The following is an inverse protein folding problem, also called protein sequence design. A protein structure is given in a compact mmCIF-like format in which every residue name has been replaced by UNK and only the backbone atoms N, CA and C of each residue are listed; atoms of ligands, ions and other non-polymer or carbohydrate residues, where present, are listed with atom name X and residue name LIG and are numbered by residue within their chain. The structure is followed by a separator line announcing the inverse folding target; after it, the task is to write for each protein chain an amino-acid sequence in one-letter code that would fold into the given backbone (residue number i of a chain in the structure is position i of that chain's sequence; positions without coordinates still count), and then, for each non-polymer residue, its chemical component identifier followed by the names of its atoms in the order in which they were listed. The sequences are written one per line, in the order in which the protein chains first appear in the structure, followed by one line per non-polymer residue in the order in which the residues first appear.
data_IF_777388914307
#
_entry.id   IF_777388914307
#
_cell.length_a   1.000
_cell.length_b   1.000
_cell.length_c   1.000
_cell.angle_alpha   90.00
_cell.angle_beta   90.00
_cell.angle_gamma   90.00
#
_symmetry.space_group_name_H-M   'P 1'
#
loop_
_entity.id
_entity.type
_entity.pdbx_description
1 polymer ?
#
# COMPACT_ATOMS: atom_id res chain seq x y z
N UNK A 1 27.73 -19.92 -5.98
CA UNK A 1 26.17 -19.03 -6.35
C UNK A 1 25.30 -19.75 -5.73
N UNK A 2 24.71 -18.78 -4.91
CA UNK A 2 23.81 -19.01 -3.87
C UNK A 2 22.39 -18.73 -4.68
N UNK A 3 21.37 -19.74 -4.71
CA UNK A 3 19.75 -20.22 -4.95
C UNK A 3 19.05 -19.73 -4.10
N UNK A 4 19.25 -19.25 -2.62
CA UNK A 4 17.89 -19.62 -1.85
C UNK A 4 16.83 -18.24 -2.54
N UNK A 5 17.37 -17.13 -3.13
CA UNK A 5 16.39 -15.69 -3.53
C UNK A 5 15.48 -16.70 -4.39
N UNK A 6 15.72 -17.65 -4.81
CA UNK A 6 15.05 -18.19 -6.32
C UNK A 6 14.09 -18.02 -6.35
N UNK A 7 13.09 -18.91 -5.26
CA UNK A 7 11.47 -19.12 -5.05
C UNK A 7 11.16 -17.77 -4.87
N UNK A 8 11.84 -16.86 -3.99
CA UNK A 8 11.41 -15.55 -3.67
C UNK A 8 11.42 -14.31 -5.07
N UNK A 9 12.20 -14.46 -5.58
CA UNK A 9 12.33 -14.02 -7.09
C UNK A 9 11.37 -14.30 -7.93
N UNK A 10 10.90 -15.68 -8.06
CA UNK A 10 10.19 -16.36 -9.07
C UNK A 10 8.34 -16.20 -8.24
N UNK A 11 8.54 -15.97 -7.45
CA UNK A 11 6.91 -15.55 -6.57
C UNK A 11 6.58 -14.30 -6.96
N UNK A 12 7.54 -13.13 -6.55
CA UNK A 12 6.95 -12.07 -6.58
C UNK A 12 7.37 -11.44 -8.33
N UNK A 13 8.17 -11.92 -9.54
CA UNK A 13 8.16 -11.88 -10.84
C UNK A 13 6.90 -12.32 -11.03
N UNK A 14 6.29 -13.33 -10.64
CA UNK A 14 5.19 -14.17 -11.17
C UNK A 14 4.20 -12.81 -10.67
N UNK A 15 3.86 -12.67 -9.54
CA UNK A 15 2.89 -11.98 -8.93
C UNK A 15 2.93 -10.68 -9.78
N UNK A 16 4.11 -9.94 -10.09
CA UNK A 16 4.61 -8.93 -10.80
C UNK A 16 3.60 -9.07 -12.43
N UNK A 17 4.01 -10.11 -13.14
CA UNK A 17 3.49 -10.38 -14.44
C UNK A 17 2.17 -10.61 -14.60
N UNK A 18 1.33 -11.19 -12.51
CA UNK A 18 -0.45 -10.76 -13.06
C UNK A 18 -0.67 -9.52 -12.73
N UNK A 19 -0.06 -8.81 -12.27
CA UNK A 19 -0.37 -7.39 -11.74
C UNK A 19 -0.16 -6.51 -13.10
N UNK A 20 0.94 -6.73 -13.93
CA UNK A 20 0.64 -5.99 -15.59
C UNK A 20 0.30 -6.79 -16.48
N UNK A 21 -0.40 -7.86 -16.16
CA UNK A 21 -1.58 -8.03 -16.97
C UNK A 21 -2.93 -7.93 -16.80
N UNK A 22 -3.07 -7.62 -15.62
CA UNK A 22 -4.34 -6.83 -15.30
C UNK A 22 -4.15 -5.48 -15.03
N UNK A 23 -2.88 -4.81 -15.59
CA UNK A 23 -3.01 -3.33 -15.87
C UNK A 23 -3.40 -3.07 -16.98
N UNK A 24 -3.20 -4.11 -18.07
CA UNK A 24 -3.39 -4.33 -19.75
C UNK A 24 -4.96 -3.73 -19.45
N UNK A 25 -5.53 -4.08 -19.05
CA UNK A 25 -7.48 -4.10 -18.80
C UNK A 25 -8.04 -3.57 -18.46
N UNK A 26 -7.45 -2.88 -17.42
CA UNK A 26 -7.77 -1.61 -16.50
C UNK A 26 -7.17 -0.41 -16.72
N UNK A 27 -7.99 1.10 -17.02
CA UNK A 27 -7.94 1.94 -17.08
C UNK A 27 -7.76 2.70 -15.89
N UNK A 28 -7.58 2.29 -14.73
CA UNK A 28 -7.15 2.44 -13.63
C UNK A 28 -6.29 2.94 -13.59
N UNK A 29 -5.61 4.59 -13.24
CA UNK A 29 -4.33 5.01 -12.68
C UNK A 29 -3.88 4.74 -11.53
N UNK A 30 -4.81 4.46 -10.12
CA UNK A 30 -4.17 3.70 -9.00
C UNK A 30 -3.61 2.38 -9.19
N UNK A 31 -4.15 1.42 -9.72
CA UNK A 31 -2.62 0.38 -10.27
C UNK A 31 -1.63 0.54 -11.07
N UNK A 32 -1.34 1.73 -11.50
CA UNK A 32 0.03 1.86 -12.43
C UNK A 32 1.25 2.32 -11.04
N UNK A 33 0.47 2.76 -9.85
CA UNK A 33 1.48 3.39 -8.69
C UNK A 33 1.68 1.90 -7.94
N UNK A 34 1.14 0.96 -7.80
CA UNK A 34 0.98 0.12 -7.46
C UNK A 34 1.57 -0.54 -7.95
N UNK A 35 1.85 -1.05 -9.05
CA UNK A 35 2.96 -1.45 -10.13
C UNK A 35 4.47 -1.27 -9.97
N UNK A 36 4.44 0.05 -9.62
CA UNK A 36 5.94 0.74 -9.46
C UNK A 36 6.34 0.35 -8.04
N UNK A 37 5.78 0.14 -7.20
CA UNK A 37 5.94 -0.22 -5.90
C UNK A 37 6.38 -2.07 -6.24
N UNK A 38 5.48 -3.24 -6.80
CA UNK A 38 6.09 -4.01 -7.25
C UNK A 38 7.56 -4.43 -7.85
N UNK A 39 7.68 -3.04 -8.67
CA UNK A 39 8.67 -3.29 -9.53
C UNK A 39 10.15 -2.94 -8.89
N UNK A 40 9.69 -1.79 -8.04
CA UNK A 40 11.07 -1.91 -6.72
C UNK A 40 10.97 -2.76 -5.91
N UNK A 41 10.19 -3.34 -5.46
CA UNK A 41 10.46 -5.33 -4.71
C UNK A 41 11.17 -5.76 -5.72
N UNK A 42 11.03 -6.03 -6.73
CA UNK A 42 11.67 -7.06 -7.84
C UNK A 42 13.06 -6.38 -7.63
N UNK A 43 13.64 -5.06 -7.99
CA UNK A 43 14.36 -4.90 -8.07
C UNK A 43 15.68 -4.75 -7.05
N UNK A 44 14.61 -4.62 -5.47
CA UNK A 44 15.25 -4.94 -4.30
C UNK A 44 15.64 -6.46 -3.73
N UNK A 45 14.97 -7.90 -4.49
CA UNK A 45 15.67 -8.79 -4.70
C UNK A 45 16.26 -9.46 -5.83
N UNK A 46 16.50 -8.65 -6.72
CA UNK A 46 17.54 -8.64 -7.77
C UNK A 46 18.87 -8.14 -6.94
N UNK A 47 18.80 -7.15 -6.20
CA UNK A 47 19.97 -6.49 -5.57
C UNK A 47 20.55 -7.42 -4.34
N UNK A 48 19.66 -8.15 -3.81
CA UNK A 48 19.78 -8.80 -2.77
C UNK A 48 20.66 -10.00 -2.99
N UNK A 49 20.50 -10.67 -4.57
CA UNK A 49 20.66 -11.86 -5.09
C UNK A 49 22.20 -11.20 -5.75
N UNK A 50 22.71 -10.11 -6.49
CA UNK A 50 23.79 -9.79 -6.57
C UNK A 50 24.79 -9.28 -5.03
N UNK A 51 24.26 -9.00 -3.93
CA UNK A 51 24.75 -8.87 -3.07
C UNK A 51 25.06 -10.24 -2.14
N UNK A 52 24.36 -11.29 -2.26
CA UNK A 52 25.32 -12.46 -1.86
C UNK A 52 25.90 -13.52 -3.04
N UNK A 53 25.78 -13.14 -3.62
CA UNK A 53 26.59 -13.82 -4.97
C UNK A 53 27.83 -12.99 -5.47
N UNK A 54 27.95 -11.36 -5.57
CA UNK A 54 28.88 -11.17 -5.99
C UNK A 54 29.85 -10.14 -4.83
N UNK A 55 30.29 -10.91 -4.36
CA UNK A 55 31.12 -10.31 -2.59
C UNK A 55 31.46 -8.78 -3.06
N UNK A 56 32.64 -8.37 -3.63
CA UNK A 56 33.31 -7.13 -4.28
C UNK A 56 32.07 -6.16 -4.31
N UNK A 57 30.98 -6.17 -4.90
CA UNK A 57 30.01 -5.18 -4.31
C UNK A 57 28.83 -5.28 -3.86
N UNK A 58 28.77 -5.77 -2.47
CA UNK A 58 28.22 -6.76 -1.21
C UNK A 58 27.43 -5.30 -0.69
N UNK A 59 28.29 -4.50 -0.22
CA UNK A 59 27.72 -3.22 0.96
C UNK A 59 27.14 -2.80 0.01
N UNK A 60 26.99 -1.95 -1.72
CA UNK A 60 26.59 -1.48 -2.64
C UNK A 60 25.28 -1.92 -2.81
N UNK A 61 25.17 -3.27 -2.86
CA UNK A 61 24.00 -3.98 -3.35
C UNK A 61 23.07 -3.85 -2.21
N UNK A 62 23.75 -4.24 -1.35
CA UNK A 62 22.41 -4.22 -0.03
C UNK A 62 22.37 -2.79 0.36
N UNK A 63 22.73 -1.78 0.09
CA UNK A 63 21.96 -0.20 0.01
C UNK A 63 21.36 -0.20 -0.88
N UNK A 64 21.50 -0.49 -2.45
CA UNK A 64 20.56 -0.44 -3.34
C UNK A 64 19.28 -1.12 -3.07
N UNK A 65 19.71 -2.38 -2.59
CA UNK A 65 18.35 -3.28 -2.09
C UNK A 65 17.56 -2.83 -1.25
N UNK A 66 18.25 -2.38 0.09
CA UNK A 66 17.54 -1.53 1.06
C UNK A 66 16.70 0.04 1.01
N UNK A 67 17.37 0.69 -0.11
CA UNK A 67 16.71 2.10 -1.12
C UNK A 67 15.72 1.31 -1.33
N UNK A 68 15.48 0.27 -2.33
CA UNK A 68 14.76 0.17 -3.17
C UNK A 68 13.18 -0.38 -2.54
N UNK A 69 13.28 -1.25 -1.31
CA UNK A 69 12.33 -1.71 -0.10
C UNK A 69 11.67 -0.38 0.35
N UNK A 70 12.98 1.01 0.57
CA UNK A 70 12.08 2.34 1.26
C UNK A 70 11.24 2.67 0.10
N UNK A 71 11.96 2.35 -0.86
CA UNK A 71 10.59 3.64 -2.23
C UNK A 71 9.76 2.80 -2.60
N UNK A 72 9.76 1.57 -2.73
CA UNK A 72 8.40 0.87 -2.64
C UNK A 72 7.29 1.00 -1.57
N UNK A 73 7.90 0.95 -0.10
CA UNK A 73 7.12 1.71 0.73
C UNK A 73 6.29 2.86 0.44
N UNK A 74 6.91 4.07 -0.31
CA UNK A 74 6.77 5.32 -0.87
C UNK A 74 5.80 5.48 -2.00
N UNK A 75 6.25 4.31 -3.08
CA UNK A 75 5.16 4.30 -3.85
C UNK A 75 3.74 3.14 -3.74
N UNK A 76 3.98 2.68 -3.03
CA UNK A 76 2.49 1.94 -2.21
C UNK A 76 1.57 3.26 -1.52
N UNK A 77 2.52 4.16 -0.66
CA UNK A 77 1.88 5.66 0.06
C UNK A 77 1.53 6.15 -1.07
N UNK A 78 1.99 6.84 -2.01
CA UNK A 78 1.54 7.60 -3.19
C UNK A 78 0.52 6.41 -3.79
N UNK A 79 0.37 5.23 -4.05
CA UNK A 79 -0.69 4.67 -4.68
C UNK A 79 -2.20 4.66 -3.53
N UNK A 80 -1.70 4.38 -1.94
CA UNK A 80 -2.62 5.08 -1.10
C UNK A 80 -3.37 5.99 -1.36
N UNK A 81 -2.46 7.26 -1.22
CA UNK A 81 -3.46 8.21 -1.52
C UNK A 81 -4.16 8.73 -2.68
N UNK A 82 -4.35 7.59 -3.92
CA UNK A 82 -4.96 7.72 -4.59
C UNK A 82 -4.69 9.63 -5.51
N UNK A 83 -3.52 9.94 -5.52
CA UNK A 83 -2.81 11.60 -5.87
C UNK A 83 -2.87 11.43 -7.46
N UNK A 84 -3.96 12.52 -8.23
CA UNK A 84 -3.49 11.91 -9.69
C UNK A 84 -2.11 11.82 -10.23
N UNK A 85 -2.05 11.17 -11.10
CA UNK A 85 -0.50 11.01 -11.87
C UNK A 85 0.02 12.26 -12.37
N UNK A 86 -0.66 13.19 -12.58
CA UNK A 86 -0.18 14.50 -13.13
C UNK A 86 0.61 15.58 -12.52
N UNK A 87 0.29 15.47 -10.98
CA UNK A 87 1.37 16.52 -9.95
C UNK A 87 2.67 16.05 -10.45
N UNK A 88 3.59 15.95 -11.17
CA UNK A 88 4.83 15.63 -10.89
C UNK A 88 5.58 16.93 -9.81
N UNK A 89 4.80 17.61 -9.01
CA UNK A 89 5.60 18.75 -8.17
C UNK A 89 5.47 18.17 -6.60
N UNK A 90 4.02 16.73 -7.20
CA UNK A 90 3.69 16.44 -5.38
C UNK A 90 5.14 14.92 -5.39
N UNK A 91 5.12 14.36 -6.54
CA UNK A 91 6.38 13.57 -6.81
C UNK A 91 7.49 13.77 -6.37
N UNK A 92 7.95 15.09 -6.90
CA UNK A 92 8.70 15.56 -6.54
C UNK A 92 9.62 16.14 -5.21
N UNK A 93 8.20 16.50 -4.31
CA UNK A 93 8.18 16.88 -3.07
C UNK A 93 7.97 15.68 -2.26
N UNK A 94 7.46 14.18 -2.57
CA UNK A 94 7.50 13.23 -1.58
C UNK A 94 9.03 12.30 -1.85
N UNK A 95 9.70 12.61 -3.17
CA UNK A 95 11.09 12.19 -3.42
C UNK A 95 12.17 12.77 -2.03
N UNK A 96 11.95 14.31 -2.57
CA UNK A 96 12.47 15.48 -1.61
C UNK A 96 12.30 14.69 -0.46
N UNK A 97 11.12 14.22 0.33
CA UNK A 97 10.85 13.81 1.64
C UNK A 97 11.81 12.87 2.32
N UNK A 98 11.85 11.75 1.03
CA UNK A 98 12.96 10.44 1.57
C UNK A 98 14.07 10.60 0.80
N UNK A 99 14.50 11.86 0.81
CA UNK A 99 15.77 12.04 0.33
C UNK A 99 16.78 11.67 1.58
N UNK A 100 16.67 12.07 2.86
CA UNK A 100 17.79 12.14 4.19
C UNK A 100 17.34 10.61 4.38
N UNK A 101 16.33 10.01 4.47
CA UNK A 101 16.33 8.24 4.54
C UNK A 101 16.87 7.66 3.06
N UNK A 102 16.94 7.70 2.27
CA UNK A 102 18.29 7.25 1.64
C UNK A 102 19.30 8.03 1.89
N UNK A 103 19.71 8.99 2.30
CA UNK A 103 20.86 9.06 2.38
C UNK A 103 21.76 8.36 3.48
N UNK A 104 20.33 8.35 4.40
CA UNK A 104 20.70 7.39 5.94
C UNK A 104 21.30 6.36 5.69
N UNK A 105 20.47 5.51 4.73
CA UNK A 105 20.85 4.05 4.37
C UNK A 105 22.27 3.99 3.39
N UNK A 106 22.37 5.16 2.48
CA UNK A 106 23.66 5.24 2.06
C UNK A 106 24.92 5.20 3.18
N UNK A 107 24.73 6.06 4.01
CA UNK A 107 25.67 6.04 5.11
C UNK A 107 26.14 5.21 6.26
N UNK A 108 24.77 4.48 6.12
CA UNK A 108 24.60 2.97 7.27
C UNK A 108 25.63 1.70 5.94
N UNK A 109 25.34 1.41 5.36
CA UNK A 109 25.80 0.74 4.09
C UNK A 109 27.50 0.76 3.83
N UNK A 110 27.80 2.34 3.88
CA UNK A 110 28.91 2.33 3.40
C UNK A 110 30.04 2.54 4.53
N UNK A 111 29.47 2.43 5.89
CA UNK A 111 30.22 2.87 6.84
C UNK A 111 30.94 4.25 7.24
N UNK A 112 29.93 5.08 6.90
CA UNK A 112 30.66 6.55 6.90
C UNK A 112 29.60 7.29 7.38
N UNK A 113 28.73 7.01 7.83
CA UNK A 113 28.32 7.41 8.96
C UNK A 113 28.46 7.90 10.56
N UNK A 114 28.07 8.92 11.26
CA UNK A 114 28.28 9.29 12.38
C UNK A 114 26.92 9.69 13.00
N UNK A 115 26.81 9.08 14.67
CA UNK A 115 25.74 9.35 15.17
C UNK A 115 24.88 10.69 14.67
N UNK A 116 25.49 11.81 14.86
CA UNK A 116 25.46 13.19 14.57
C UNK A 116 24.71 13.25 13.24
N UNK A 117 25.35 12.38 12.46
CA UNK A 117 25.12 12.59 10.63
C UNK A 117 23.44 11.81 10.76
N UNK A 118 23.38 10.93 11.45
CA UNK A 118 22.46 10.28 11.19
C UNK A 118 20.97 10.95 12.15
N UNK A 119 21.12 11.39 13.04
CA UNK A 119 20.47 12.27 14.01
C UNK A 119 19.86 13.24 13.00
N UNK A 120 20.54 14.28 12.74
CA UNK A 120 20.62 15.44 11.57
C UNK A 120 19.94 15.02 10.37
N UNK A 121 20.02 13.53 9.92
CA UNK A 121 18.71 13.18 8.48
C UNK A 121 17.49 12.83 9.35
N UNK A 122 17.31 12.24 10.32
CA UNK A 122 16.29 12.02 10.95
C UNK A 122 15.43 12.93 11.56
N UNK A 123 15.63 14.55 11.49
CA UNK A 123 15.49 15.50 11.72
C UNK A 123 14.41 16.14 10.57
N UNK A 124 16.10 16.40 9.49
CA UNK A 124 15.48 16.31 8.05
C UNK A 124 14.50 15.86 7.48
N UNK A 125 14.15 14.36 7.89
CA UNK A 125 13.10 13.37 7.45
C UNK A 125 12.02 13.67 7.98
N UNK A 126 12.18 13.90 9.68
CA UNK A 126 10.78 14.44 10.26
C UNK A 126 10.56 15.92 9.90
N UNK A 127 10.94 16.88 9.67
CA UNK A 127 10.61 18.46 8.94
C UNK A 127 9.97 18.15 7.44
N UNK A 128 10.74 17.36 6.51
CA UNK A 128 10.39 16.96 4.93
C UNK A 128 8.44 16.38 5.16
N UNK A 129 8.73 15.46 6.13
CA UNK A 129 7.17 14.67 6.43
C UNK A 129 6.15 15.84 7.13
N UNK A 130 6.23 16.08 8.01
CA UNK A 130 5.38 17.40 8.43
C UNK A 130 5.14 18.18 7.43
N UNK A 131 6.03 19.09 6.82
CA UNK A 131 5.74 19.68 5.78
C UNK A 131 4.85 19.02 4.55
N UNK A 132 4.93 18.04 4.34
CA UNK A 132 3.93 17.24 3.40
C UNK A 132 2.70 16.99 4.08
N UNK A 133 2.60 16.58 5.62
CA UNK A 133 1.11 16.84 6.10
C UNK A 133 0.56 18.14 5.61
N UNK A 134 1.49 18.81 6.01
CA UNK A 134 0.83 20.07 6.30
C UNK A 134 0.43 20.92 4.42
N UNK A 135 1.40 20.72 3.29
CA UNK A 135 1.09 20.84 2.70
C UNK A 135 -0.39 20.54 1.77
N UNK A 136 -0.70 19.16 2.08
CA UNK A 136 -2.04 18.97 1.62
C UNK A 136 -2.10 17.82 0.58
N UNK A 137 -2.05 16.64 1.65
CA UNK A 137 -3.53 14.95 1.24
C UNK A 137 -4.21 14.87 1.90
N UNK A 138 -5.18 15.37 1.50
CA UNK A 138 -6.47 14.74 1.92
C UNK A 138 -6.89 14.67 3.32
N UNK A 139 -6.20 14.57 4.41
CA UNK A 139 -6.95 14.19 5.69
C UNK A 139 -7.72 15.61 5.94
N UNK A 140 -9.05 15.86 5.93
CA UNK A 140 -9.81 16.53 5.85
C UNK A 140 -10.17 16.92 7.41
N UNK A 141 -9.85 15.88 7.89
CA UNK A 141 -10.49 15.86 9.58
C UNK A 141 -9.29 16.09 10.37
N UNK A 142 -9.23 17.65 11.13
CA UNK A 142 -8.07 18.48 11.97
C UNK A 142 -7.82 16.97 12.88
N UNK A 143 -8.64 15.94 13.76
CA UNK A 143 -8.19 14.92 14.60
C UNK A 143 -7.36 14.37 13.91
N UNK A 144 -7.56 13.96 12.61
CA UNK A 144 -6.96 12.44 12.04
C UNK A 144 -4.96 13.50 11.54
N UNK A 145 -5.25 14.68 11.30
CA UNK A 145 -4.13 15.18 10.95
C UNK A 145 -2.76 14.93 12.10
N UNK A 146 -3.68 15.47 13.57
CA UNK A 146 -2.58 15.21 14.71
C UNK A 146 -1.85 14.13 15.04
N UNK A 147 -2.74 12.93 14.44
CA UNK A 147 -2.44 11.45 14.97
C UNK A 147 -1.24 11.12 13.72
N UNK A 148 -1.37 11.58 12.78
CA UNK A 148 -0.61 11.49 11.42
C UNK A 148 1.12 12.28 11.87
N UNK A 149 0.47 13.74 12.33
CA UNK A 149 1.75 14.69 13.20
C UNK A 149 2.36 14.05 14.75
N UNK A 150 1.59 13.37 15.41
CA UNK A 150 2.03 12.81 16.17
C UNK A 150 2.97 11.63 15.91
N UNK A 151 2.29 10.49 15.07
CA UNK A 151 3.24 9.39 14.34
C UNK A 151 4.41 9.74 14.14
N UNK A 152 4.32 10.43 12.84
CA UNK A 152 5.56 10.99 11.94
C UNK A 152 6.82 11.77 13.45
N UNK A 153 6.50 12.68 14.18
CA UNK A 153 7.24 12.72 15.10
C UNK A 153 7.52 11.96 16.38
N UNK A 154 7.03 10.70 16.60
CA UNK A 154 7.27 9.40 17.70
C UNK A 154 8.25 8.73 16.28
N UNK A 155 7.66 8.46 15.60
CA UNK A 155 9.02 7.41 14.24
C UNK A 155 10.16 8.28 14.30
N UNK A 156 10.16 9.37 13.99
CA UNK A 156 11.98 9.81 13.58
C UNK A 156 12.65 10.33 15.03
N UNK A 157 11.63 10.63 16.27
CA UNK A 157 12.32 10.64 17.77
C UNK A 157 12.65 9.37 17.90
N UNK A 158 12.39 8.53 17.88
CA UNK A 158 12.41 6.89 18.24
C UNK A 158 13.61 6.42 17.38
N UNK A 159 13.96 6.87 15.93
CA UNK A 159 14.77 6.46 14.94
C UNK A 159 15.88 7.66 15.41
N UNK A 160 16.12 8.71 15.47
CA UNK A 160 16.96 9.66 16.39
C UNK A 160 17.46 9.00 16.76
N UNK A 161 16.79 8.73 18.20
CA UNK A 161 17.53 8.23 19.82
C UNK A 161 18.39 7.08 19.35
N UNK A 162 17.61 5.90 18.74
CA UNK A 162 18.26 4.52 18.17
C UNK A 162 20.22 5.39 17.77
N UNK A 163 19.58 6.09 16.89
CA UNK A 163 20.89 6.35 15.75
C UNK A 163 22.39 7.38 16.94
N UNK A 164 21.60 7.75 18.01
CA UNK A 164 22.26 9.01 19.08
C UNK A 164 23.16 8.42 19.60
N UNK A 165 22.42 6.73 20.10
CA UNK A 165 22.75 5.80 20.78
C UNK A 165 23.70 4.50 20.83
N UNK A 166 24.07 5.42 19.13
CA UNK A 166 24.92 4.14 18.73
C UNK A 166 24.48 2.59 17.84
N UNK A 167 23.32 2.65 17.62
CA UNK A 167 22.44 1.83 17.19
C UNK A 167 21.88 2.05 15.73
N UNK A 168 22.36 2.34 14.91
CA UNK A 168 21.82 3.00 13.58
C UNK A 168 21.04 1.96 12.35
N UNK A 169 21.50 0.84 13.11
CA UNK A 169 21.15 -0.47 12.18
C UNK A 169 19.25 -0.77 13.26
N UNK A 170 19.21 -0.83 13.61
CA UNK A 170 17.86 -0.77 14.37
C UNK A 170 16.92 0.36 14.25
N UNK A 171 17.93 1.40 14.34
CA UNK A 171 17.25 2.57 13.70
C UNK A 171 16.55 2.67 12.22
N UNK A 172 17.31 1.62 11.27
CA UNK A 172 16.79 1.79 10.06
C UNK A 172 15.77 0.24 10.17
N UNK A 173 15.84 -0.20 10.80
CA UNK A 173 14.69 -1.45 11.00
C UNK A 173 13.03 -0.39 11.36
N UNK A 174 13.56 0.42 12.44
CA UNK A 174 12.17 0.93 12.78
C UNK A 174 11.96 1.91 11.66
N UNK A 175 13.19 2.16 11.06
CA UNK A 175 12.62 3.44 10.03
C UNK A 175 11.69 2.47 8.69
N UNK A 176 12.02 1.26 8.53
CA UNK A 176 11.15 0.34 7.86
C UNK A 176 9.79 0.14 8.40
N UNK A 177 9.65 0.05 9.88
CA UNK A 177 8.30 -0.56 9.99
C UNK A 177 7.14 0.67 10.05
N UNK A 178 7.70 2.02 10.36
CA UNK A 178 7.06 2.75 10.31
C UNK A 178 6.41 3.62 8.72
N UNK A 179 6.99 3.26 7.69
CA UNK A 179 7.03 3.50 6.37
C UNK A 179 5.71 2.31 6.07
N UNK A 180 5.70 1.08 6.42
CA UNK A 180 4.91 -0.27 5.98
C UNK A 180 3.83 0.12 6.71
N UNK A 181 3.61 0.50 7.88
CA UNK A 181 2.71 0.91 8.69
C UNK A 181 2.03 2.24 8.70
N UNK A 182 2.45 3.08 7.51
CA UNK A 182 1.83 4.30 7.28
C UNK A 182 1.21 3.47 5.80
N UNK A 183 1.78 2.95 4.89
CA UNK A 183 0.89 2.20 3.84
C UNK A 183 -0.17 1.51 4.30
N UNK A 184 -0.09 1.22 5.45
CA UNK A 184 -1.22 0.52 6.05
C UNK A 184 -2.32 1.42 6.25
N UNK A 185 -2.19 2.31 7.15
CA UNK A 185 -3.77 3.02 7.55
C UNK A 185 -3.56 4.01 6.46
N UNK A 186 -2.81 4.72 5.98
CA UNK A 186 -3.16 5.09 4.50
C UNK A 186 -4.14 4.23 3.44
N UNK A 187 -3.87 3.09 3.43
CA UNK A 187 -4.19 1.66 2.58
C UNK A 187 -6.06 2.37 3.37
N UNK A 188 -6.21 1.51 4.36
CA UNK A 188 -7.42 1.54 4.95
C UNK A 188 -8.16 2.78 5.09
N UNK A 189 -7.63 3.93 5.45
CA UNK A 189 -8.40 5.00 5.09
C UNK A 189 -9.14 5.84 3.45
N UNK A 190 -7.59 5.04 2.43
CA UNK A 190 -8.05 5.48 1.16
C UNK A 190 -9.47 4.47 1.00
N UNK A 191 -9.42 3.77 1.35
CA UNK A 191 -11.21 2.56 1.12
C UNK A 191 -12.39 3.38 1.18
N UNK A 192 -12.68 3.61 0.15
CA UNK A 192 -14.00 3.88 -0.21
C UNK A 192 -15.49 3.07 0.98
N UNK A 193 -14.99 1.67 0.61
CA UNK A 193 -16.20 0.81 1.46
C UNK A 193 -15.15 -0.07 2.07
N UNK A 194 -15.18 -1.08 3.35
CA UNK A 194 -14.39 -1.68 3.89
C UNK A 194 -14.99 -3.21 3.31
N UNK A 195 -14.41 -3.62 2.66
CA UNK A 195 -14.61 -5.06 2.08
C UNK A 195 -13.16 -6.60 2.54
N UNK A 196 -13.60 -7.21 2.60
CA UNK A 196 -12.97 -8.45 2.87
C UNK A 196 -11.04 -8.42 2.42
N UNK A 197 -11.37 -7.79 1.31
CA UNK A 197 -10.10 -7.30 0.73
C UNK A 197 -9.32 -6.27 1.42
N UNK A 198 -10.03 -5.12 1.72
CA UNK A 198 -9.27 -5.04 1.99
C UNK A 198 -8.89 -4.49 3.74
N UNK A 199 -9.59 -5.36 4.11
CA UNK A 199 -9.09 -5.72 5.97
C UNK A 199 -8.01 -6.77 5.72
N UNK A 200 -7.86 -7.69 4.39
CA UNK A 200 -6.80 -8.45 4.73
C UNK A 200 -5.92 -7.96 4.10
N UNK A 201 -6.10 -6.78 2.75
CA UNK A 201 -4.33 -6.16 2.51
C UNK A 201 -4.02 -5.16 3.85
N UNK A 202 -4.97 -4.88 4.27
CA UNK A 202 -4.44 -3.76 5.63
C UNK A 202 -3.91 -4.63 6.30
N UNK A 203 -4.20 -5.20 6.79
CA UNK A 203 -3.87 -6.43 8.06
C UNK A 203 -2.43 -7.00 7.45
N UNK A 204 -1.98 -7.50 6.24
CA UNK A 204 -0.65 -7.85 5.74
C UNK A 204 0.27 -6.70 5.66
N UNK A 205 -0.16 -5.76 5.54
CA UNK A 205 0.62 -4.33 5.52
C UNK A 205 1.51 -4.38 7.30
N UNK A 206 0.38 -4.24 7.97
CA UNK A 206 0.86 -4.42 9.15
C UNK A 206 2.04 -5.68 9.75
N UNK A 207 1.21 -6.96 9.14
CA UNK A 207 2.24 -8.24 9.42
C UNK A 207 3.37 -7.66 8.45
N UNK A 208 3.35 -7.16 7.56
CA UNK A 208 4.85 -6.89 7.32
C UNK A 208 5.83 -5.63 7.48
N UNK A 209 5.19 -4.60 8.09
CA UNK A 209 5.67 -3.57 9.43
C UNK A 209 6.28 -4.28 10.16
N UNK A 210 5.55 -5.36 11.01
CA UNK A 210 6.03 -6.39 11.74
C UNK A 210 7.20 -7.17 11.94
N UNK A 211 7.50 -7.15 10.59
CA UNK A 211 8.28 -8.28 10.05
C UNK A 211 9.88 -7.41 10.74
N UNK A 212 10.43 -6.39 10.94
CA UNK A 212 11.46 -5.81 11.26
C UNK A 212 11.12 -5.81 12.83
N UNK A 213 10.50 -5.11 13.64
CA UNK A 213 10.80 -5.40 15.25
C UNK A 213 10.57 -6.66 15.76
N UNK A 214 9.62 -7.82 14.75
CA UNK A 214 9.61 -8.92 15.58
C UNK A 214 11.00 -9.68 15.26
N UNK A 215 11.71 -9.34 13.75
CA UNK A 215 13.25 -10.11 13.72
C UNK A 215 14.24 -9.46 14.87
N UNK A 216 14.03 -8.24 14.88
CA UNK A 216 14.80 -7.48 16.41
C UNK A 216 14.71 -7.98 17.77
N UNK A 217 13.51 -8.67 18.21
CA UNK A 217 12.68 -8.87 18.99
C UNK A 217 12.77 -11.09 19.63
N UNK A 218 13.05 -11.12 18.13
CA UNK A 218 13.45 -12.61 18.38
C UNK A 218 14.55 -12.76 18.36
N UNK A 219 15.95 -12.12 17.91
CA UNK A 219 17.27 -11.64 17.83
C UNK A 219 17.56 -11.84 19.38
N UNK A 220 17.00 -10.89 20.36
CA UNK A 220 16.88 -11.03 21.35
C UNK A 220 16.76 -11.53 22.58
N UNK A 221 15.43 -12.12 22.29
CA UNK A 221 14.58 -12.98 23.28
C UNK A 221 14.88 -14.32 22.89
N UNK A 222 14.87 -14.69 21.43
CA UNK A 222 15.31 -16.27 21.35
C UNK A 222 16.22 -16.54 20.10
N UNK A 223 17.54 -16.35 20.72
CA UNK A 223 18.38 -16.03 19.62
C UNK A 223 18.79 -17.88 18.96
N UNK A 224 18.23 -18.58 19.61
CA UNK A 224 18.10 -20.03 19.26
C UNK A 224 17.38 -20.05 18.40
N UNK A 225 16.25 -19.55 17.95
CA UNK A 225 15.24 -20.01 17.03
C UNK A 225 15.42 -19.18 15.70
N UNK A 226 15.97 -19.83 14.77
CA UNK A 226 16.01 -19.97 13.15
C UNK A 226 14.66 -19.81 12.53
N UNK A 227 14.53 -18.77 11.62
CA UNK A 227 12.99 -18.32 11.15
C UNK A 227 13.40 -18.41 9.36
N UNK A 228 13.34 -19.49 8.68
CA UNK A 228 13.15 -19.64 7.84
C UNK A 228 13.08 -18.00 6.70
N UNK A 229 13.84 -17.63 5.54
CA UNK A 229 13.80 -16.49 4.55
C UNK A 229 12.23 -16.26 4.47
N UNK A 230 11.65 -17.52 4.09
CA UNK A 230 10.57 -17.52 3.43
C UNK A 230 9.43 -16.90 4.60
N UNK A 231 9.26 -17.08 5.55
CA UNK A 231 8.45 -16.88 6.93
C UNK A 231 8.60 -15.51 6.76
N UNK A 232 9.40 -14.58 6.55
CA UNK A 232 9.82 -13.33 6.84
C UNK A 232 9.14 -12.43 5.33
N UNK A 233 9.34 -13.59 4.71
CA UNK A 233 9.05 -12.94 2.86
C UNK A 233 7.13 -13.09 2.78
N UNK A 234 6.38 -13.88 3.46
CA UNK A 234 5.57 -14.37 3.37
C UNK A 234 4.04 -13.14 3.68
N UNK A 235 4.27 -11.88 4.78
CA UNK A 235 3.47 -10.69 4.34
C UNK A 235 3.53 -10.09 2.97
N UNK A 236 4.64 -9.77 2.37
CA UNK A 236 4.41 -9.66 0.84
C UNK A 236 3.98 -10.45 -0.20
N UNK A 237 3.80 -11.56 0.24
CA UNK A 237 2.96 -12.84 -0.93
C UNK A 237 0.96 -12.20 -0.59
N UNK A 238 0.99 -11.83 1.09
CA UNK A 238 -0.34 -11.53 1.34
C UNK A 238 -0.67 -10.44 1.11
N UNK A 239 0.45 -9.20 1.03
CA UNK A 239 -0.25 -8.00 0.76
C UNK A 239 -0.63 -8.31 -1.10
N UNK A 240 0.30 -8.89 -1.88
CA UNK A 240 0.17 -9.28 -3.24
C UNK A 240 -1.32 -9.61 -3.48
N UNK A 241 -1.47 -10.75 -2.81
CA UNK A 241 -3.25 -11.27 -3.00
C UNK A 241 -3.99 -10.73 -2.49
N UNK A 242 -4.12 -9.81 -1.74
CA UNK A 242 -4.90 -8.88 -0.50
C UNK A 242 -4.87 -7.81 -2.03
N UNK A 243 -4.26 -7.06 -2.34
CA UNK A 243 -3.94 -6.27 -3.79
C UNK A 243 -5.00 -6.96 -4.36
N UNK A 244 -4.88 -7.99 -5.22
CA UNK A 244 -5.94 -8.93 -6.46
C UNK A 244 -7.24 -8.89 -5.57
N UNK A 245 -7.35 -9.51 -4.44
CA UNK A 245 -8.74 -9.49 -4.36
C UNK A 245 -9.64 -8.32 -4.02
N UNK A 246 -8.78 -7.06 -3.33
CA UNK A 246 -9.42 -5.69 -3.43
C UNK A 246 -9.90 -5.57 -5.10
N UNK A 247 -8.89 -5.50 -5.86
CA UNK A 247 -9.25 -5.29 -7.18
C UNK A 247 -10.15 -6.42 -7.72
N UNK A 248 -10.80 -7.41 -7.35
CA UNK A 248 -11.40 -8.30 -7.77
C UNK A 248 -12.82 -8.06 -7.21
N UNK A 249 -13.00 -7.22 -5.89
CA UNK A 249 -14.17 -7.01 -5.67
C UNK A 249 -14.63 -6.20 -6.30
N UNK A 250 -13.79 -4.86 -6.24
CA UNK A 250 -13.74 -3.67 -7.01
C UNK A 250 -14.92 -3.80 -8.36
N UNK A 251 -13.93 -4.77 -8.71
CA UNK A 251 -14.69 -5.02 -10.59
C UNK A 251 -15.84 -6.28 -10.37
N UNK A 252 -16.47 -6.96 -9.36
CA UNK A 252 -17.64 -7.59 -9.14
C UNK A 252 -18.76 -6.40 -8.51
N UNK A 253 -18.13 -5.13 -8.08
CA UNK A 253 -19.08 -4.31 -7.37
C UNK A 253 -19.77 -3.22 -8.50
N UNK A 254 -18.83 -3.39 -9.88
CA UNK A 254 -18.83 -2.35 -10.62
C UNK A 254 -19.92 -3.31 -11.80
N UNK A 255 -19.40 -4.69 -12.12
CA UNK A 255 -20.20 -5.72 -13.15
C UNK A 255 -21.63 -5.63 -12.39
N UNK A 256 -22.09 -5.69 -10.93
CA UNK A 256 -23.23 -6.07 -10.28
C UNK A 256 -23.72 -4.54 -10.52
N UNK A 257 -23.17 -3.76 -10.78
CA UNK A 257 -24.00 -2.27 -11.10
C UNK A 257 -24.42 -2.01 -12.49
N UNK A 258 -23.51 -2.51 -13.31
CA UNK A 258 -23.81 -2.68 -14.50
C UNK A 258 -25.15 -3.41 -14.92
N UNK A 259 -24.96 -4.81 -14.11
CA UNK A 259 -25.94 -5.75 -14.85
C UNK A 259 -27.33 -5.41 -13.98
N UNK A 260 -27.76 -4.52 -13.02
CA UNK A 260 -28.88 -3.87 -12.57
C UNK A 260 -29.62 -3.06 -13.34
N UNK A 261 -28.80 -1.84 -14.37
CA UNK A 261 -29.69 -0.72 -15.22
C UNK A 261 -29.43 -1.35 -16.54
N UNK A 262 -30.25 -0.65 -17.08
CA UNK A 262 -30.78 -0.54 -18.58
C UNK A 262 -29.56 0.09 -19.23
N UNK A 263 -29.27 -0.72 -20.34
CA UNK A 263 -28.20 0.37 -20.94
C UNK A 263 -28.09 1.89 -21.98
N UNK A 264 -29.60 1.26 -22.64
CA UNK A 264 -29.88 2.46 -22.98
C UNK A 264 -30.43 3.63 -22.49
N UNK A 265 -30.60 3.32 -21.28
CA UNK A 265 -31.65 4.72 -20.32
C UNK A 265 -31.24 5.21 -19.35
N UNK A 266 -30.24 4.17 -18.62
CA UNK A 266 -29.89 4.10 -17.15
C UNK A 266 -30.76 4.07 -16.19
N UNK A 267 -31.52 3.79 -16.59
CA UNK A 267 -32.91 3.31 -15.14
C UNK A 267 -32.42 2.02 -15.14
N UNK A 268 -32.85 1.31 -13.49
CA UNK A 268 -33.22 0.03 -13.03
C UNK A 268 -33.89 -0.82 -13.83
N UNK A 269 -33.07 -1.99 -14.14
CA UNK A 269 -33.38 -2.92 -15.02
C UNK A 269 -34.58 -3.87 -14.77
N UNK A 270 -35.51 -4.87 -15.16
CA UNK A 270 -36.57 -5.43 -14.62
C UNK A 270 -36.05 -6.26 -13.32
N UNK A 271 -34.76 -6.80 -13.48
CA UNK A 271 -34.43 -7.70 -12.57
C UNK A 271 -34.26 -6.96 -11.03
N UNK A 272 -33.52 -5.69 -11.34
CA UNK A 272 -33.30 -4.88 -10.00
C UNK A 272 -34.91 -4.18 -9.20
N UNK A 273 -35.72 -3.74 -10.75
CA UNK A 273 -37.45 -3.40 -10.62
C UNK A 273 -37.77 -4.50 -9.37
N UNK A 274 -38.10 -5.69 -9.78
CA UNK A 274 -38.46 -6.74 -9.17
C UNK A 274 -38.32 -7.20 -8.11
N UNK A 275 -37.10 -7.16 -7.51
CA UNK A 275 -35.96 -7.27 -6.15
C UNK A 275 -36.50 -5.96 -5.26
N UNK A 276 -36.13 -5.04 -6.01
CA UNK A 276 -37.30 -3.21 -5.16
C UNK A 276 -38.22 -3.83 -5.02
N UNK A 277 -39.22 -3.99 -5.76
CA UNK A 277 -40.95 -4.41 -5.70
C UNK A 277 -41.34 -5.03 -4.05
N UNK A 278 -40.67 -6.39 -4.56
CA UNK A 278 -40.77 -7.45 -3.05
C UNK A 278 -39.99 -7.36 -1.46
N UNK A 279 -39.25 -5.84 -2.27
CA UNK A 279 -38.37 -5.48 -0.80
C UNK A 279 -39.82 -4.41 -0.02
N UNK A 280 -39.82 -3.69 -0.78
CA UNK A 280 -40.99 -2.65 -0.81
C UNK A 280 -42.45 -3.30 -0.25
N UNK A 281 -42.97 -4.61 -0.50
CA UNK A 281 -43.95 -4.94 -0.25
C UNK A 281 -43.52 -5.71 1.18
N UNK A 282 -42.47 -6.39 1.54
CA UNK A 282 -41.96 -6.83 3.14
C UNK A 282 -41.99 -5.57 3.70
N UNK A 283 -41.63 -4.42 3.11
CA UNK A 283 -41.13 -3.16 4.13
C UNK A 283 -43.17 -3.19 4.33
N UNK A 284 -43.74 -2.69 3.49
CA UNK A 284 -45.34 -2.09 3.48
C UNK A 284 -46.15 -3.58 4.46
N UNK A 285 -46.01 -4.63 4.71
CA UNK A 285 -46.59 -5.39 5.01
C UNK A 285 -45.81 -5.88 6.71
N UNK A 286 -44.76 -5.57 7.33
CA UNK A 286 -43.78 -5.64 8.23
C UNK A 286 -44.46 -3.83 9.06
N UNK A 287 -44.34 -3.01 8.58
CA UNK A 287 -44.63 -1.56 9.32
C UNK A 287 -46.23 -1.16 8.99
N UNK A 288 -46.96 -1.87 8.38
CA UNK A 288 -48.59 -1.85 8.27
C UNK A 288 -48.87 -0.82 6.92
N UNK A 289 -47.77 -0.06 6.33
CA UNK A 289 -47.87 0.86 5.39
C UNK A 289 -48.04 0.83 4.27
N UNK A 290 -48.30 1.42 3.26
CA UNK A 290 -48.97 1.67 2.12
C UNK A 290 -48.10 1.68 0.47
N UNK A 291 -48.09 1.19 0.27
CA UNK A 291 -47.24 1.10 -1.23
C UNK A 291 -48.12 1.23 -2.63
N UNK A 292 -47.67 2.14 -3.48
CA UNK A 292 -47.94 2.37 -5.12
C UNK A 292 -47.18 1.98 -5.76
N UNK A 293 -47.56 1.58 -6.75
CA UNK A 293 -46.45 1.26 -8.30
C UNK A 293 -47.67 2.28 -9.59
N UNK A 294 -46.70 2.89 -10.47
CA UNK A 294 -46.70 3.37 -11.28
C UNK A 294 -46.29 2.54 -13.17
N UNK A 295 -46.81 2.14 -14.12
CA UNK A 295 -46.75 1.74 -14.64
C UNK A 295 -46.76 2.60 -15.85
N UNK A 296 -45.82 2.77 -16.65
CA UNK A 296 -45.89 3.87 -18.31
C UNK A 296 -45.40 2.98 -19.04
N UNK A 297 -46.44 3.27 -20.41
CA UNK A 297 -46.05 2.58 -21.42
C UNK A 297 -45.89 3.84 -22.50
N UNK A 298 -44.91 3.19 -23.61
CA UNK A 298 -45.01 4.40 -25.26
C UNK A 298 -46.03 4.14 -26.01
N UNK A 299 -47.04 4.61 -25.92
CA UNK A 299 -48.24 4.27 -27.69
C UNK A 299 -47.24 4.65 -28.57
N UNK A 300 -47.42 3.64 -29.64
CA UNK A 300 -47.19 3.62 -31.09
C UNK A 300 -45.90 3.77 -31.09
N UNK A 301 -44.95 3.03 -30.12
CA UNK A 301 -43.55 2.92 -30.34
C UNK A 301 -42.58 1.98 -31.64
N UNK A 302 -43.79 1.51 -32.12
CA UNK A 302 -43.34 0.24 -33.21
C UNK A 302 -43.64 0.97 -34.45
N UNK A 303 -43.99 2.26 -34.46
CA UNK A 303 -43.97 3.28 -36.27
C UNK A 303 -43.21 3.89 -35.61
N UNK A 304 -42.25 3.98 -34.84
CA UNK A 304 -41.16 4.83 -34.68
C UNK A 304 -39.65 4.34 -35.17
N UNK A 305 -39.93 3.40 -34.80
CA UNK A 305 -38.31 2.60 -35.02
C UNK A 305 -38.71 1.68 -36.83
#
# INVERSE_FOLDING_TARGET
MSLYLLPDFLAIGGLFAIFVSLLRRTRQTRMRSWALGWALLLTHILAEFVAVNIHTASDAAYAVASIMLLLASVAFIWAALEAPLQHWRFLARLAAVELPDVVFIVLLFSNAGTPVAYVTLSIAGALGSLLLVRSGARVSDRKERWVFVLGILFAYSAQAALSAYGHPDYAFDWMLCWHYLAVATLFWRSARHVTPGTVFTTLSFVAWASVFPVAELLHVLAPSVHVESEVWNLPKYLVATGMILTLLEEQMTVAEEAAQHDDLTGLPNRRLFDRRLLQAFALADRSGGRMALLAIDLDRFKQIN
#
